data_IF_073513980523
#
_entry.id   IF_073513980523
#
_cell.length_a   1.000
_cell.length_b   1.000
_cell.length_c   1.000
_cell.angle_alpha   90.00
_cell.angle_beta   90.00
_cell.angle_gamma   90.00
#
_symmetry.space_group_name_H-M   'P 1'
#
loop_
_entity.id
_entity.type
_entity.pdbx_description
1 polymer ?
#
# COMPACT_ATOMS: atom_id res chain seq x y z
N UNK A 1 0.38 -26.78 12.96
CA UNK A 1 1.99 -25.61 12.44
C UNK A 1 2.94 -25.87 12.68
N UNK A 2 4.05 -26.07 12.45
CA UNK A 2 4.86 -25.49 12.62
C UNK A 2 5.49 -24.38 12.92
N UNK A 3 6.34 -23.89 13.70
CA UNK A 3 6.63 -22.54 13.88
C UNK A 3 7.41 -22.20 12.69
N UNK A 4 8.12 -22.39 12.37
CA UNK A 4 8.58 -21.98 10.61
C UNK A 4 7.53 -22.01 9.33
N UNK A 5 6.72 -22.86 9.81
CA UNK A 5 5.54 -22.50 8.81
C UNK A 5 4.74 -21.24 9.23
N UNK A 6 4.25 -20.70 10.54
CA UNK A 6 3.97 -20.00 10.83
C UNK A 6 4.49 -18.08 10.52
N UNK A 7 6.14 -18.33 10.84
CA UNK A 7 6.31 -17.30 9.87
C UNK A 7 6.78 -17.24 8.45
N UNK A 8 6.72 -18.20 7.75
CA UNK A 8 6.99 -18.25 5.70
C UNK A 8 5.10 -17.41 5.95
N UNK A 9 4.39 -18.14 6.57
CA UNK A 9 3.02 -17.83 6.00
C UNK A 9 2.95 -16.05 6.62
N UNK A 10 3.28 -16.02 7.70
CA UNK A 10 2.80 -14.05 8.21
C UNK A 10 4.03 -13.50 6.63
N UNK A 11 4.71 -13.94 6.86
CA UNK A 11 5.88 -13.39 5.77
C UNK A 11 5.61 -13.06 4.64
N UNK A 12 4.83 -13.90 4.39
CA UNK A 12 4.15 -14.15 2.69
C UNK A 12 3.14 -13.56 2.97
N UNK A 13 1.93 -13.23 4.27
CA UNK A 13 0.45 -12.89 4.15
C UNK A 13 1.24 -10.66 3.84
N UNK A 14 2.65 -10.20 4.51
CA UNK A 14 2.32 -9.14 4.80
C UNK A 14 3.46 -8.58 3.65
N UNK A 15 3.90 -9.85 2.97
CA UNK A 15 4.53 -9.17 1.32
C UNK A 15 3.75 -8.78 0.70
N UNK A 16 2.09 -9.48 0.63
CA UNK A 16 0.61 -9.75 -0.37
C UNK A 16 0.49 -8.50 -0.18
N UNK A 17 0.36 -7.95 0.85
CA UNK A 17 -0.65 -6.58 1.53
C UNK A 17 0.56 -5.71 1.03
N UNK A 18 1.50 -5.70 1.04
CA UNK A 18 2.31 -4.74 0.95
C UNK A 18 2.17 -4.45 -0.63
N UNK A 19 2.32 -5.31 -1.45
CA UNK A 19 2.08 -5.23 -3.50
C UNK A 19 1.19 -4.83 -3.20
N UNK A 20 0.02 -4.89 -2.31
CA UNK A 20 -1.46 -4.13 -2.75
C UNK A 20 -1.15 -3.07 -2.55
N UNK A 21 -0.89 -2.55 -1.21
CA UNK A 21 -0.59 -1.24 -0.87
C UNK A 21 0.33 -0.32 -1.85
N UNK A 22 0.98 -0.77 -2.32
CA UNK A 22 1.86 -0.36 -3.67
C UNK A 22 0.99 -0.12 -4.62
N UNK A 23 0.56 -0.93 -4.91
CA UNK A 23 -0.70 -0.72 -6.41
C UNK A 23 -1.48 -0.15 -6.16
N UNK A 24 -2.16 0.28 -4.80
CA UNK A 24 -3.16 1.06 -4.35
C UNK A 24 -3.00 2.23 -4.47
N UNK A 25 -1.16 2.66 -4.02
CA UNK A 25 -0.43 4.02 -3.83
C UNK A 25 -0.37 4.72 -5.55
N UNK A 26 0.10 3.55 -5.96
CA UNK A 26 0.23 3.56 -7.39
C UNK A 26 -1.13 4.31 -8.57
N UNK A 27 -2.57 3.77 -8.21
CA UNK A 27 -3.49 3.78 -8.79
C UNK A 27 -4.55 5.39 -8.26
N UNK A 28 -3.84 5.53 -7.14
CA UNK A 28 -4.77 6.97 -6.67
C UNK A 28 -3.35 7.89 -7.38
N UNK A 29 -4.18 9.26 -7.15
CA UNK A 29 -4.27 10.66 -6.49
C UNK A 29 -4.21 10.91 -5.62
N UNK A 30 -3.24 11.79 -4.98
CA UNK A 30 -2.81 12.01 -3.34
C UNK A 30 -2.65 14.01 -3.23
N UNK A 31 -2.71 14.14 -4.62
CA UNK A 31 -3.10 15.86 -4.69
C UNK A 31 -1.59 16.45 -5.12
N UNK A 32 -0.51 15.57 -4.70
CA UNK A 32 0.99 15.56 -4.80
C UNK A 32 2.23 14.64 -5.12
N UNK A 33 3.12 14.55 -5.86
CA UNK A 33 4.00 13.46 -6.08
C UNK A 33 4.97 13.44 -4.86
N UNK A 34 4.94 14.26 -4.03
CA UNK A 34 5.18 14.20 -2.62
C UNK A 34 5.05 13.48 -1.56
N UNK A 35 3.52 13.69 -1.50
CA UNK A 35 2.34 12.87 -0.69
C UNK A 35 2.35 11.22 -0.84
N UNK A 36 2.42 11.16 -2.52
CA UNK A 36 2.28 10.04 -3.20
C UNK A 36 3.90 8.96 -2.50
N UNK A 37 4.81 9.72 -2.63
CA UNK A 37 6.31 9.11 -2.73
C UNK A 37 6.15 8.79 -1.08
N UNK A 38 6.06 9.97 -0.18
CA UNK A 38 5.89 9.54 1.52
C UNK A 38 5.05 8.31 1.55
N UNK A 39 3.98 7.87 1.32
CA UNK A 39 2.90 6.87 1.57
C UNK A 39 3.51 5.91 0.81
N UNK A 40 4.23 5.59 -0.63
CA UNK A 40 4.90 4.36 -1.06
C UNK A 40 6.12 4.55 -0.33
N UNK A 41 7.20 5.17 0.29
CA UNK A 41 8.27 5.03 0.97
C UNK A 41 8.26 4.41 2.63
N UNK A 42 6.98 5.27 3.19
CA UNK A 42 6.03 4.27 4.55
C UNK A 42 6.30 2.71 4.27
N UNK A 43 5.06 2.22 3.19
CA UNK A 43 4.89 1.04 2.79
C UNK A 43 6.66 -0.12 2.41
N UNK A 44 7.20 0.76 1.84
CA UNK A 44 8.23 0.30 1.32
C UNK A 44 9.16 0.26 2.00
N UNK A 45 9.68 1.11 3.23
CA UNK A 45 10.98 0.52 3.93
C UNK A 45 10.80 0.54 5.13
N UNK A 46 9.65 0.58 5.92
CA UNK A 46 9.32 0.40 7.08
C UNK A 46 8.04 -1.28 7.17
N UNK A 47 8.85 -2.38 7.21
CA UNK A 47 7.77 -3.71 6.85
C UNK A 47 7.22 -3.70 8.02
N UNK A 48 5.95 -4.60 7.91
CA UNK A 48 5.17 -4.95 8.23
C UNK A 48 4.08 -3.31 9.12
N UNK A 49 5.04 -2.44 9.62
CA UNK A 49 4.24 -1.29 10.45
C UNK A 49 3.79 -0.39 9.23
N UNK A 50 4.31 -0.29 8.01
CA UNK A 50 4.13 0.63 6.89
C UNK A 50 3.17 0.49 6.47
N UNK A 51 2.88 -0.52 5.87
CA UNK A 51 1.42 -1.77 5.42
C UNK A 51 0.49 -1.02 5.99
N UNK A 52 0.24 -1.81 7.55
CA UNK A 52 -1.05 -1.57 8.46
C UNK A 52 -0.93 0.40 8.18
N UNK A 53 -0.36 1.13 8.21
CA UNK A 53 -0.25 2.50 8.63
C UNK A 53 -0.84 2.68 7.56
N UNK A 54 -0.44 2.49 6.50
CA UNK A 54 -1.04 2.84 5.25
C UNK A 54 -2.43 2.34 4.79
N UNK A 55 -2.78 0.98 4.93
CA UNK A 55 -4.33 0.58 5.35
C UNK A 55 -5.22 1.08 6.08
N UNK A 56 -4.71 1.58 7.22
CA UNK A 56 -5.61 1.74 8.14
C UNK A 56 -6.07 3.85 7.85
N UNK A 57 -5.14 4.50 7.34
CA UNK A 57 -5.07 5.74 7.16
C UNK A 57 -5.11 6.03 6.03
N UNK A 58 -3.83 5.60 5.37
CA UNK A 58 -2.86 6.35 4.06
C UNK A 58 -4.15 6.11 2.78
N UNK A 59 -4.71 4.82 2.39
CA UNK A 59 -5.78 3.86 1.91
C UNK A 59 -6.72 5.56 1.76
N UNK A 60 -7.46 5.96 2.40
CA UNK A 60 -8.05 7.19 2.08
C UNK A 60 -7.70 8.06 1.92
N UNK A 61 -6.37 8.68 1.84
CA UNK A 61 -5.86 9.98 1.93
C UNK A 61 -5.67 10.35 0.19
N UNK A 62 -6.19 8.78 -0.50
CA UNK A 62 -5.81 9.00 -2.29
C UNK A 62 -6.96 8.75 -2.72
N UNK A 63 -7.56 9.67 -4.21
CA UNK A 63 -8.63 9.30 -4.28
C UNK A 63 -8.25 8.83 -6.21
N UNK A 64 -9.07 7.69 -6.82
CA UNK A 64 -9.04 7.48 -7.49
C UNK A 64 -9.37 8.03 -8.96
N UNK A 65 -8.56 8.25 -9.88
CA UNK A 65 -8.95 9.47 -10.97
C UNK A 65 -10.45 8.78 -11.48
N UNK A 66 -11.15 10.26 -11.26
CA UNK A 66 -12.41 10.10 -12.25
C UNK A 66 -12.94 9.16 -13.40
N UNK A 67 -13.38 8.24 -13.35
CA UNK A 67 -13.54 7.09 -14.65
C UNK A 67 -13.93 7.83 -16.10
N UNK A 68 -14.81 8.95 -15.85
CA UNK A 68 -15.04 9.92 -16.72
C UNK A 68 -13.46 10.89 -17.44
N UNK A 69 -12.49 11.12 -16.89
CA UNK A 69 -11.37 11.67 -17.28
C UNK A 69 -10.57 10.53 -17.87
N UNK A 70 -10.61 9.30 -17.95
CA UNK A 70 -9.58 8.44 -18.71
C UNK A 70 -10.26 7.59 -20.01
N UNK A 71 -11.34 8.55 -20.69
CA UNK A 71 -12.26 8.12 -21.75
C UNK A 71 -12.50 9.32 -22.67
N UNK A 72 -11.78 10.44 -22.39
CA UNK A 72 -11.33 11.67 -23.01
C UNK A 72 -9.37 11.57 -23.43
#
# INVERSE_FOLDING_TARGET
>A
MSTGMIIVLTGVAFFLLTCVAILDIARKDFGSIEMKALWAFIVALVPFIGVLVYIFIGRTKGRLPDADAAAE
#
